data_IF_575251564572
#
_entry.id   IF_575251564572
#
_cell.length_a   1.000
_cell.length_b   1.000
_cell.length_c   1.000
_cell.angle_alpha   90.00
_cell.angle_beta   90.00
_cell.angle_gamma   90.00
#
_symmetry.space_group_name_H-M   'P 1'
#
loop_
_entity.id
_entity.type
_entity.pdbx_description
1 polymer ?
#
# COMPACT_ATOMS: atom_id res chain seq x y z
N UNK A 1 -5.25 9.16 -19.55
CA UNK A 1 -5.43 8.62 -18.12
C UNK A 1 -4.49 8.77 -17.29
N UNK A 2 -4.75 9.76 -16.57
CA UNK A 2 -3.76 10.15 -15.07
C UNK A 2 -4.16 9.09 -14.11
N UNK A 3 -2.89 8.86 -13.54
CA UNK A 3 -2.41 8.79 -12.41
C UNK A 3 -1.81 9.45 -11.27
N UNK A 4 -2.53 9.01 -10.07
CA UNK A 4 -1.70 9.73 -9.03
C UNK A 4 -1.77 8.66 -7.66
N UNK A 5 -0.50 8.27 -7.09
CA UNK A 5 -0.22 7.50 -6.34
C UNK A 5 0.18 8.69 -5.36
N UNK A 6 0.13 7.87 -4.02
CA UNK A 6 0.12 8.82 -2.46
C UNK A 6 0.75 7.34 -1.55
N UNK A 7 1.96 7.55 -1.12
CA UNK A 7 2.47 6.63 -0.22
C UNK A 7 2.00 7.59 0.98
N UNK A 8 2.08 6.32 2.01
CA UNK A 8 2.01 6.80 3.51
C UNK A 8 0.96 7.52 3.82
N UNK A 9 -0.26 7.17 3.22
CA UNK A 9 -1.01 8.02 3.27
C UNK A 9 -1.91 8.66 4.76
N UNK A 10 -1.51 7.85 5.83
CA UNK A 10 -1.72 7.41 7.32
C UNK A 10 -1.02 8.76 7.88
N UNK A 11 0.19 9.79 6.79
CA UNK A 11 0.80 10.93 8.10
C UNK A 11 -0.40 11.89 6.97
N UNK A 12 -1.47 12.15 6.28
CA UNK A 12 -2.60 12.99 5.78
C UNK A 12 -3.43 12.53 6.21
N UNK A 13 -4.01 11.59 6.36
CA UNK A 13 -5.28 11.02 6.68
C UNK A 13 -5.32 9.87 8.25
N UNK A 14 -4.82 10.25 9.29
CA UNK A 14 -4.87 10.17 10.67
C UNK A 14 -6.14 10.16 11.43
N UNK A 15 -6.31 9.04 12.01
CA UNK A 15 -7.91 9.08 12.95
C UNK A 15 -7.48 10.65 14.00
N UNK A 16 -9.02 11.02 14.46
CA UNK A 16 -9.16 12.24 15.27
C UNK A 16 -9.01 11.21 16.43
N UNK A 17 -7.98 12.42 16.92
CA UNK A 17 -7.75 11.87 18.73
C UNK A 17 -8.35 12.90 19.57
N UNK A 18 -8.54 13.02 20.56
CA UNK A 18 -9.07 13.96 21.76
C UNK A 18 -8.39 15.44 21.81
N UNK A 19 -6.91 15.08 21.40
CA UNK A 19 -5.93 16.36 21.40
C UNK A 19 -4.93 16.03 19.87
N UNK A 20 -5.87 15.68 18.29
CA UNK A 20 -5.33 16.29 17.27
C UNK A 20 -5.30 17.89 16.82
N UNK A 21 -4.32 18.56 16.76
CA UNK A 21 -4.34 19.66 16.18
C UNK A 21 -5.33 20.67 15.13
N UNK A 22 -5.94 21.78 15.56
CA UNK A 22 -6.65 22.25 14.36
C UNK A 22 -6.02 22.34 12.86
N UNK A 23 -4.59 22.17 12.83
CA UNK A 23 -3.86 22.44 11.75
C UNK A 23 -3.70 20.62 11.04
N UNK A 24 -4.14 20.00 12.04
CA UNK A 24 -4.32 18.34 10.81
C UNK A 24 -5.62 18.09 10.66
N UNK A 25 -6.73 18.44 11.23
CA UNK A 25 -8.20 18.69 11.10
C UNK A 25 -8.16 19.22 9.68
N UNK A 26 -7.54 20.33 9.48
CA UNK A 26 -7.58 21.57 8.32
C UNK A 26 -7.37 20.62 7.19
N UNK A 27 -6.09 20.31 7.38
CA UNK A 27 -5.58 19.32 6.06
C UNK A 27 -6.45 18.37 6.03
N UNK A 28 -7.02 17.52 6.87
CA UNK A 28 -7.74 16.60 6.62
C UNK A 28 -9.14 16.44 5.92
N UNK A 29 -9.50 17.68 6.04
CA UNK A 29 -10.81 18.64 5.75
C UNK A 29 -10.61 18.69 3.98
N UNK A 30 -9.03 19.48 4.24
CA UNK A 30 -9.06 19.92 2.70
C UNK A 30 -8.91 18.89 1.64
N UNK A 31 -8.14 17.57 2.06
CA UNK A 31 -7.67 16.26 1.30
C UNK A 31 -9.27 15.95 1.03
N UNK A 32 -9.70 15.10 1.63
CA UNK A 32 -11.84 15.14 1.75
C UNK A 32 -11.90 15.69 0.89
N UNK A 33 -12.13 17.45 0.65
CA UNK A 33 -12.64 17.82 -0.18
C UNK A 33 -12.09 17.66 -1.26
N UNK A 34 -11.07 17.73 -1.48
CA UNK A 34 -10.05 17.58 -2.63
C UNK A 34 -10.74 15.82 -3.53
N UNK A 35 -10.83 15.11 -2.49
CA UNK A 35 -11.13 13.51 -3.28
C UNK A 35 -12.31 13.42 -3.76
N UNK A 36 -13.16 14.29 -2.81
CA UNK A 36 -15.03 14.33 -3.80
C UNK A 36 -14.78 15.28 -5.05
N UNK A 37 -13.93 16.07 -5.26
CA UNK A 37 -13.72 17.16 -6.58
C UNK A 37 -13.38 16.17 -7.68
N UNK A 38 -12.46 15.18 -7.62
CA UNK A 38 -11.87 13.99 -8.32
C UNK A 38 -12.65 13.20 -8.99
N UNK A 39 -13.52 13.25 -8.51
CA UNK A 39 -14.85 11.59 -8.54
C UNK A 39 -15.16 12.19 -10.26
N UNK A 40 -15.44 13.23 -9.99
CA UNK A 40 -16.58 13.97 -11.34
C UNK A 40 -15.32 14.09 -12.50
N UNK A 41 -14.07 14.06 -12.16
CA UNK A 41 -12.56 14.55 -13.44
C UNK A 41 -12.98 12.75 -13.93
N UNK A 42 -13.11 12.66 -15.51
CA UNK A 42 -12.71 11.63 -16.57
C UNK A 42 -11.23 10.88 -16.36
N UNK A 43 -11.25 9.75 -16.34
CA UNK A 43 -9.77 9.49 -16.96
C UNK A 43 -8.56 9.57 -15.75
N UNK A 44 -9.09 9.72 -13.73
CA UNK A 44 -8.34 10.07 -13.16
C UNK A 44 -8.59 8.92 -12.51
N UNK A 45 -7.42 8.41 -12.21
CA UNK A 45 -7.25 7.43 -10.50
C UNK A 45 -6.05 7.74 -9.92
N UNK A 46 -6.38 7.56 -8.18
CA UNK A 46 -5.69 7.36 -7.65
C UNK A 46 -5.16 5.99 -6.79
N UNK A 47 -4.30 5.97 -6.35
CA UNK A 47 -3.53 5.23 -5.58
C UNK A 47 -3.00 5.04 -4.32
N UNK A 48 -3.41 4.78 -3.01
CA UNK A 48 -3.17 5.45 -1.55
C UNK A 48 -2.27 3.84 -1.10
N UNK A 49 -1.06 4.29 -0.51
CA UNK A 49 -0.68 3.12 0.18
C UNK A 49 -0.40 3.60 1.42
N UNK A 50 -0.86 2.34 2.55
CA UNK A 50 -0.52 2.55 4.03
C UNK A 50 -0.13 1.23 4.62
N UNK A 51 0.81 1.28 5.80
CA UNK A 51 0.88 -0.03 6.52
C UNK A 51 0.39 0.31 7.58
N UNK A 52 -0.57 1.34 7.87
CA UNK A 52 -1.13 1.55 9.29
C UNK A 52 -2.80 2.02 8.72
N UNK A 53 -3.40 0.91 8.24
CA UNK A 53 -5.05 1.18 8.18
C UNK A 53 -6.28 1.43 9.33
N UNK A 54 -5.58 0.62 10.52
CA UNK A 54 -5.97 1.10 11.85
C UNK A 54 -6.38 2.51 12.23
N UNK A 55 -4.81 3.22 11.99
CA UNK A 55 -4.90 4.26 12.33
C UNK A 55 -5.36 5.81 11.29
N UNK A 56 -6.26 5.33 10.33
CA UNK A 56 -6.54 5.91 9.22
C UNK A 56 -7.94 6.38 9.42
N UNK A 57 -8.23 7.80 9.24
CA UNK A 57 -9.96 8.13 9.45
C UNK A 57 -10.88 7.97 9.12
N UNK A 58 -11.87 7.56 9.27
CA UNK A 58 -13.24 6.89 8.84
C UNK A 58 -13.72 7.39 7.73
N UNK A 59 -13.51 8.60 7.57
CA UNK A 59 -14.40 9.44 6.80
C UNK A 59 -13.60 9.66 5.43
N UNK A 60 -12.50 9.69 5.49
CA UNK A 60 -11.13 9.01 4.16
C UNK A 60 -11.68 7.81 3.73
N UNK A 61 -11.56 6.88 5.09
CA UNK A 61 -11.65 5.56 4.07
C UNK A 61 -13.28 5.14 3.38
N UNK A 62 -14.34 6.10 3.68
CA UNK A 62 -15.27 5.93 3.17
C UNK A 62 -15.64 6.63 1.89
N UNK A 63 -14.29 7.49 1.51
CA UNK A 63 -14.14 8.03 0.32
C UNK A 63 -13.26 7.20 -0.55
N UNK A 64 -12.55 6.23 -0.34
CA UNK A 64 -11.70 5.60 -0.98
C UNK A 64 -12.20 3.99 -1.46
N UNK A 65 -12.59 3.79 -3.09
CA UNK A 65 -13.49 2.98 -3.36
C UNK A 65 -11.88 2.19 -3.78
N UNK A 66 -12.43 0.48 -3.07
CA UNK A 66 -11.77 -0.87 -3.45
C UNK A 66 -10.30 -0.51 -1.89
N UNK A 67 -10.74 -1.48 -1.14
CA UNK A 67 -9.35 -1.70 -0.84
C UNK A 67 -8.95 -2.91 -0.78
N UNK A 68 -7.95 -2.95 -1.03
CA UNK A 68 -6.68 -4.08 -0.91
C UNK A 68 -5.85 -4.71 -0.36
N UNK A 69 -5.74 -5.65 0.66
CA UNK A 69 -4.94 -6.42 1.50
C UNK A 69 -3.66 -6.28 1.29
N UNK A 70 -2.35 -6.26 1.04
CA UNK A 70 -1.18 -6.74 0.45
C UNK A 70 -0.56 -7.44 1.67
N UNK A 71 -0.20 -8.70 1.66
CA UNK A 71 -0.07 -9.37 2.56
C UNK A 71 1.88 -10.00 2.35
N UNK A 72 2.33 -10.67 2.90
CA UNK A 72 3.14 -11.46 2.58
C UNK A 72 2.93 -12.48 1.90
N UNK A 73 4.28 -12.76 0.91
CA UNK A 73 4.01 -13.58 -0.45
C UNK A 73 4.06 -14.90 -0.06
N UNK A 74 3.20 -15.23 -0.70
CA UNK A 74 3.15 -17.05 -0.63
C UNK A 74 3.89 -17.52 -1.03
N UNK A 75 3.79 -19.01 -0.59
CA UNK A 75 5.31 -19.80 -1.05
C UNK A 75 5.69 -19.81 -2.56
N UNK A 76 4.48 -19.64 -3.43
CA UNK A 76 4.65 -19.62 -4.98
C UNK A 76 5.09 -18.39 -5.35
N UNK A 77 4.23 -16.99 -5.23
CA UNK A 77 5.15 -15.69 -4.68
C UNK A 77 6.33 -15.69 -4.65
N UNK A 78 6.67 -16.00 -3.88
CA UNK A 78 8.30 -16.17 -2.89
C UNK A 78 9.18 -16.88 -4.08
N UNK A 79 8.60 -18.07 -5.08
CA UNK A 79 9.45 -18.94 -5.53
C UNK A 79 9.34 -17.67 -7.00
N UNK A 80 8.61 -17.14 -7.39
CA UNK A 80 8.24 -16.29 -8.64
C UNK A 80 9.11 -15.41 -8.30
N UNK A 81 9.21 -14.78 -7.22
CA UNK A 81 10.28 -13.46 -7.05
C UNK A 81 11.63 -13.93 -7.28
N UNK A 82 12.03 -14.71 -6.39
CA UNK A 82 13.31 -15.62 -6.00
C UNK A 82 14.29 -15.98 -7.99
N UNK A 83 12.85 -16.74 -8.63
CA UNK A 83 13.13 -16.84 -9.82
C UNK A 83 13.42 -15.69 -10.64
N UNK A 84 13.05 -14.60 -10.05
CA UNK A 84 12.73 -13.42 -11.44
C UNK A 84 14.31 -12.90 -11.05
N UNK A 85 15.23 -12.96 -10.14
CA UNK A 85 16.37 -12.05 -9.65
C UNK A 85 17.20 -13.22 -10.84
N UNK A 86 17.90 -12.00 -12.00
CA UNK A 86 18.79 -12.75 -12.89
C UNK A 86 19.50 -12.51 -12.65
N UNK A 87 19.93 -12.09 -11.67
CA UNK A 87 21.67 -11.76 -11.21
C UNK A 87 22.42 -13.43 -10.49
N UNK A 88 21.11 -13.94 -9.96
CA UNK A 88 20.95 -15.69 -9.91
C UNK A 88 21.18 -16.39 -10.64
N UNK A 89 22.28 -16.96 -11.01
CA UNK A 89 22.42 -18.69 -12.22
C UNK A 89 21.65 -19.96 -11.07
N UNK A 90 20.43 -19.60 -10.04
CA UNK A 90 19.73 -20.93 -9.12
C UNK A 90 19.72 -21.96 -10.67
N UNK A 91 20.39 -22.95 -9.95
CA UNK A 91 19.90 -24.13 -10.28
C UNK A 91 18.28 -24.66 -9.75
N UNK A 92 17.33 -25.24 -10.42
CA UNK A 92 16.25 -25.53 -9.51
C UNK A 92 15.87 -26.14 -8.26
N UNK A 93 16.56 -27.19 -7.82
CA UNK A 93 16.89 -27.39 -6.29
C UNK A 93 17.13 -26.49 -5.21
N UNK A 94 18.08 -25.49 -5.86
CA UNK A 94 18.36 -24.66 -5.10
C UNK A 94 17.20 -23.76 -4.68
N UNK A 95 16.38 -23.41 -5.93
CA UNK A 95 15.39 -22.36 -5.43
C UNK A 95 14.04 -23.02 -4.80
N UNK A 96 14.12 -24.27 -4.78
CA UNK A 96 13.03 -25.17 -3.82
C UNK A 96 13.50 -24.91 -2.76
N UNK A 97 14.56 -24.82 -2.35
CA UNK A 97 15.50 -24.59 -0.77
C UNK A 97 15.26 -23.31 -0.56
N UNK A 98 15.51 -22.30 -1.36
CA UNK A 98 15.55 -21.44 -0.80
C UNK A 98 14.08 -20.53 -0.61
N UNK A 99 12.89 -21.10 -1.39
CA UNK A 99 11.07 -20.77 -1.17
C UNK A 99 10.86 -21.23 -0.05
N UNK A 100 11.23 -22.41 0.60
CA UNK A 100 11.45 -22.73 2.14
C UNK A 100 12.09 -22.06 2.74
N UNK A 101 12.89 -21.80 3.13
CA UNK A 101 13.70 -21.20 3.70
C UNK A 101 13.33 -19.58 4.18
N UNK A 102 12.83 -19.03 2.98
CA UNK A 102 12.63 -17.63 3.19
C UNK A 102 10.96 -17.58 3.85
N UNK A 103 10.16 -18.59 4.55
CA UNK A 103 8.99 -18.23 4.94
C UNK A 103 8.66 -17.31 6.02
N UNK A 104 7.66 -16.62 5.82
CA UNK A 104 7.23 -14.77 6.34
C UNK A 104 8.55 -13.77 5.89
N UNK A 105 9.32 -14.47 4.89
CA UNK A 105 9.88 -13.10 4.36
C UNK A 105 8.85 -12.14 3.41
N UNK A 106 8.98 -10.43 3.57
CA UNK A 106 8.54 -9.45 2.73
C UNK A 106 9.23 -9.66 1.39
N UNK A 107 8.26 -9.02 0.52
CA UNK A 107 8.83 -8.84 -1.33
C UNK A 107 10.23 -8.17 -1.05
N UNK A 108 10.43 -7.25 -0.49
CA UNK A 108 11.67 -6.55 -0.18
C UNK A 108 12.68 -6.76 0.42
N UNK A 109 12.71 -8.29 1.33
CA UNK A 109 13.68 -9.24 1.99
C UNK A 109 13.92 -10.28 1.06
N UNK A 110 13.37 -10.48 -0.08
CA UNK A 110 13.60 -11.34 -0.64
C UNK A 110 14.74 -10.75 -2.10
N UNK A 111 14.76 -9.47 -1.99
CA UNK A 111 15.08 -9.07 -3.07
C UNK A 111 17.01 -8.44 -3.38
#
# INVERSE_FOLDING_TARGET
MCCVSIDEIDSLAPKRKDDTSDGNLAKLSVLLSVIDGIKDVPNLMIFCATNRLHMMDDAFLRRMSGKFFVGRPSSHARKSILSGIKSWHMPPNLLDSLTMATTNFSGAALR
#
